data_IF_818221863356
#
_entry.id   IF_818221863356
#
_cell.length_a   1.000
_cell.length_b   1.000
_cell.length_c   1.000
_cell.angle_alpha   90.00
_cell.angle_beta   90.00
_cell.angle_gamma   90.00
#
_symmetry.space_group_name_H-M   'P 1'
#
loop_
_entity.id
_entity.type
_entity.pdbx_description
1 polymer ?
#
# COMPACT_ATOMS: atom_id res chain seq x y z
N UNK A 1 15.37 11.53 31.36
CA UNK A 1 14.57 12.74 30.23
C UNK A 1 13.86 11.74 29.29
N UNK A 2 12.50 12.19 29.42
CA UNK A 2 11.45 11.32 28.60
C UNK A 2 11.47 12.08 27.22
N UNK A 3 11.68 11.47 26.55
CA UNK A 3 11.68 12.18 24.77
C UNK A 3 10.32 12.12 24.22
N UNK A 4 9.52 13.00 24.59
CA UNK A 4 8.49 13.54 23.29
C UNK A 4 7.80 13.52 22.86
N UNK A 5 7.75 12.05 22.32
CA UNK A 5 7.53 11.60 20.71
C UNK A 5 6.55 12.68 19.86
N UNK A 6 6.66 13.12 18.93
CA UNK A 6 5.94 14.46 18.44
C UNK A 6 4.47 14.36 18.29
N UNK A 7 3.57 14.61 19.13
CA UNK A 7 1.84 14.18 19.36
C UNK A 7 1.65 14.87 17.33
N UNK A 8 0.94 13.75 17.30
CA UNK A 8 0.40 13.54 15.66
C UNK A 8 -0.81 14.55 15.82
N UNK A 9 -0.48 15.78 15.05
CA UNK A 9 -1.45 16.45 14.50
C UNK A 9 -2.59 16.21 13.55
N UNK A 10 -3.68 15.74 14.53
CA UNK A 10 -4.97 15.24 13.25
C UNK A 10 -5.46 16.99 12.29
N UNK A 11 -5.75 16.43 11.66
CA UNK A 11 -6.23 17.54 10.18
C UNK A 11 -7.30 17.86 11.04
N UNK A 12 -8.42 19.20 11.01
CA UNK A 12 -9.48 19.62 10.70
C UNK A 12 -10.71 18.76 10.75
N UNK A 13 -10.45 18.15 9.53
CA UNK A 13 -11.93 17.28 9.88
C UNK A 13 -12.08 15.88 10.42
N UNK A 14 -10.88 15.63 10.84
CA UNK A 14 -11.50 15.47 12.31
C UNK A 14 -12.00 15.33 13.38
N UNK A 15 -12.19 16.30 13.58
CA UNK A 15 -13.14 17.55 14.78
C UNK A 15 -14.64 17.46 14.01
N UNK A 16 -15.19 16.72 12.96
CA UNK A 16 -16.26 17.02 12.79
C UNK A 16 -16.92 15.70 12.30
N UNK A 17 -17.74 15.67 13.68
CA UNK A 17 -18.79 14.65 13.60
C UNK A 17 -19.21 13.58 12.43
N UNK A 18 -19.60 14.58 11.42
CA UNK A 18 -20.09 13.19 10.52
C UNK A 18 -19.29 12.90 9.66
N UNK A 19 -17.74 13.53 9.89
CA UNK A 19 -16.96 12.23 9.45
C UNK A 19 -16.75 11.49 9.64
N UNK A 20 -17.30 11.08 10.69
CA UNK A 20 -17.34 9.36 11.71
C UNK A 20 -18.96 8.67 11.06
N UNK A 21 -19.62 9.16 10.56
CA UNK A 21 -20.87 8.70 9.76
C UNK A 21 -20.19 8.38 8.07
N UNK A 22 -20.84 7.17 7.87
CA UNK A 22 -20.47 6.95 6.57
C UNK A 22 -22.06 7.59 5.56
N UNK A 23 -20.89 8.27 4.86
CA UNK A 23 -22.20 9.27 3.92
C UNK A 23 -23.29 8.68 2.82
N UNK A 24 -24.24 8.80 2.80
CA UNK A 24 -24.82 7.88 1.82
C UNK A 24 -24.85 8.49 0.44
N UNK A 25 -24.94 9.63 0.19
CA UNK A 25 -24.44 10.11 -1.17
C UNK A 25 -23.18 9.81 -1.81
N UNK A 26 -23.36 9.10 -2.77
CA UNK A 26 -21.64 8.24 -3.31
C UNK A 26 -20.72 9.22 -3.52
N UNK A 27 -21.02 10.60 -4.10
CA UNK A 27 -19.55 11.62 -4.42
C UNK A 27 -18.98 12.13 -3.18
N UNK A 28 -20.03 12.06 -1.83
CA UNK A 28 -19.31 12.62 -0.82
C UNK A 28 -18.99 11.72 -0.14
N UNK A 29 -19.17 10.43 -0.09
CA UNK A 29 -18.61 8.96 0.52
C UNK A 29 -17.57 8.87 -0.02
N UNK A 30 -16.94 9.28 -1.70
CA UNK A 30 -15.52 9.19 -2.50
C UNK A 30 -14.92 10.40 -1.89
N UNK A 31 -15.18 10.98 -1.33
CA UNK A 31 -14.78 12.40 -1.00
C UNK A 31 -14.21 11.61 0.69
N UNK A 32 -15.08 11.39 1.68
CA UNK A 32 -14.63 10.51 2.82
C UNK A 32 -13.73 10.08 3.06
N UNK A 33 -13.84 8.53 1.81
CA UNK A 33 -12.96 7.69 2.28
C UNK A 33 -11.30 8.31 1.28
N UNK A 34 -11.24 9.30 0.51
CA UNK A 34 -10.30 9.94 0.32
C UNK A 34 -9.70 10.60 1.71
N UNK A 35 -10.19 10.88 2.03
CA UNK A 35 -9.68 11.89 3.50
C UNK A 35 -9.08 11.01 4.49
N UNK A 36 -10.03 9.71 4.86
CA UNK A 36 -9.67 8.47 5.57
C UNK A 36 -8.66 7.96 4.86
N UNK A 37 -8.06 7.69 3.96
CA UNK A 37 -7.23 7.15 3.19
C UNK A 37 -5.60 8.24 3.86
N UNK A 38 -6.10 9.12 3.68
CA UNK A 38 -4.71 10.42 3.70
C UNK A 38 -4.46 10.43 5.00
N UNK A 39 -5.64 10.06 6.34
CA UNK A 39 -5.06 10.24 7.46
C UNK A 39 -5.07 9.28 8.24
N UNK A 40 -5.22 7.89 7.62
CA UNK A 40 -4.39 6.70 8.33
C UNK A 40 -3.35 6.51 7.67
N UNK A 41 -2.64 7.17 6.63
CA UNK A 41 -1.20 6.59 6.34
C UNK A 41 -0.44 7.72 6.62
N UNK A 42 -0.80 8.73 7.39
CA UNK A 42 -0.11 10.12 7.47
C UNK A 42 -0.28 9.66 9.35
N UNK A 43 -0.96 9.34 9.97
CA UNK A 43 -1.50 8.70 11.29
C UNK A 43 -0.14 7.94 11.31
N UNK A 44 0.06 6.47 10.63
CA UNK A 44 0.70 5.27 10.63
C UNK A 44 2.07 5.78 10.48
N UNK A 45 2.29 6.49 9.60
CA UNK A 45 3.65 7.45 9.20
C UNK A 45 4.32 7.95 10.51
N UNK A 46 3.62 8.78 11.24
CA UNK A 46 4.02 9.51 12.31
C UNK A 46 4.42 8.57 13.15
N UNK A 47 4.10 6.82 13.36
CA UNK A 47 4.25 6.55 14.54
C UNK A 47 5.58 5.53 13.94
N UNK A 48 5.42 5.58 12.79
CA UNK A 48 6.55 4.42 11.82
C UNK A 48 5.96 3.29 12.24
N UNK A 49 4.50 3.00 12.10
CA UNK A 49 3.83 1.63 12.10
C UNK A 49 3.24 1.11 10.96
N UNK A 50 3.35 0.30 10.19
CA UNK A 50 3.00 -0.19 8.94
C UNK A 50 1.80 -1.29 9.29
N UNK A 51 1.16 -1.44 10.05
CA UNK A 51 0.22 -2.45 10.76
C UNK A 51 -0.70 -1.94 11.30
N UNK A 52 -2.01 -1.82 10.57
CA UNK A 52 -3.62 -1.36 10.93
C UNK A 52 -4.36 -2.64 11.39
N UNK A 53 -5.17 -2.43 12.61
CA UNK A 53 -6.13 -3.65 12.97
C UNK A 53 -7.35 -2.70 13.47
N UNK A 54 -8.48 -2.57 12.02
CA UNK A 54 -9.75 -2.38 11.70
C UNK A 54 -10.16 -2.55 13.11
N UNK A 55 -10.30 -3.21 13.90
CA UNK A 55 -11.36 -3.41 14.89
C UNK A 55 -10.63 -2.66 16.11
N UNK A 56 -9.08 -2.60 16.50
CA UNK A 56 -8.75 -2.28 17.52
C UNK A 56 -8.17 -0.69 17.58
N UNK A 57 -7.70 -0.15 16.41
CA UNK A 57 -7.20 0.89 16.01
C UNK A 57 -7.92 2.55 16.35
N UNK A 58 -7.20 3.18 17.25
CA UNK A 58 -7.62 4.40 18.21
C UNK A 58 -8.15 5.07 16.83
N UNK A 59 -7.29 5.52 16.00
CA UNK A 59 -7.67 6.16 15.09
C UNK A 59 -9.50 6.46 14.76
N UNK A 60 -9.96 5.39 14.38
CA UNK A 60 -11.30 5.27 14.31
C UNK A 60 -12.57 5.86 16.02
N UNK A 61 -11.66 6.18 16.36
CA UNK A 61 -12.57 6.29 17.74
C UNK A 61 -12.22 7.78 18.23
N UNK A 62 -12.92 9.12 17.87
CA UNK A 62 -12.26 10.06 18.71
C UNK A 62 -13.31 10.96 19.90
N UNK A 63 -12.35 10.32 20.76
CA UNK A 63 -13.17 10.52 22.37
C UNK A 63 -13.25 12.60 22.50
N UNK A 64 -12.97 13.04 21.60
CA UNK A 64 -12.77 14.38 22.36
C UNK A 64 -14.22 14.78 21.19
N UNK A 65 -15.21 14.27 20.38
CA UNK A 65 -16.08 14.53 20.06
C UNK A 65 -17.21 13.48 20.00
N UNK A 66 -16.82 12.29 20.95
CA UNK A 66 -17.82 11.44 21.06
C UNK A 66 -17.77 10.52 20.22
N UNK A 67 -17.22 10.25 19.12
CA UNK A 67 -17.61 9.72 17.53
C UNK A 67 -16.71 8.57 18.10
N UNK A 68 -17.05 7.39 17.31
CA UNK A 68 -16.60 5.96 16.59
C UNK A 68 -17.25 5.95 15.88
N UNK A 69 -16.71 5.65 14.65
CA UNK A 69 -16.60 4.72 13.33
C UNK A 69 -17.49 3.40 13.37
N UNK A 70 -18.52 3.08 12.71
CA UNK A 70 -19.05 1.74 12.43
C UNK A 70 -18.68 0.70 11.84
N UNK A 71 -18.45 -0.54 12.13
CA UNK A 71 -17.91 -1.88 11.31
C UNK A 71 -18.17 -2.02 9.81
N UNK A 72 -19.07 -1.54 9.41
CA UNK A 72 -19.25 -0.60 7.95
C UNK A 72 -18.71 -0.12 7.47
N UNK A 73 -18.59 1.28 7.98
CA UNK A 73 -17.92 2.35 7.73
C UNK A 73 -16.07 1.80 7.78
N UNK A 74 -15.92 1.29 8.94
CA UNK A 74 -14.31 0.71 8.84
C UNK A 74 -14.00 -0.09 7.80
N UNK A 75 -14.90 -1.12 7.51
CA UNK A 75 -14.72 -2.09 6.42
C UNK A 75 -14.20 -1.42 4.70
N UNK A 76 -15.41 -0.64 4.81
CA UNK A 76 -15.60 0.21 3.76
C UNK A 76 -14.45 1.18 3.52
N UNK A 77 -13.71 2.05 4.66
CA UNK A 77 -12.39 2.47 4.07
C UNK A 77 -11.15 1.45 4.20
N UNK A 78 -11.07 0.08 4.87
CA UNK A 78 -10.18 -0.70 5.05
C UNK A 78 -10.29 -1.26 3.40
N UNK A 79 -11.62 -1.73 2.44
CA UNK A 79 -11.47 -2.21 0.91
C UNK A 79 -11.51 -1.01 0.54
N UNK A 80 -11.77 0.35 0.93
CA UNK A 80 -10.70 1.41 0.08
C UNK A 80 -9.03 1.51 -0.24
N UNK A 81 -8.78 1.37 1.07
CA UNK A 81 -7.37 1.31 0.96
C UNK A 81 -6.43 -0.27 -0.15
N UNK A 82 -7.36 -1.21 0.43
CA UNK A 82 -6.87 -2.12 -0.06
C UNK A 82 -7.18 -2.34 -2.06
N UNK A 83 -8.45 -1.51 -2.18
CA UNK A 83 -8.45 -0.97 -3.73
C UNK A 83 -7.58 -0.51 -3.95
N UNK A 84 -6.99 0.83 -3.55
CA UNK A 84 -5.34 1.82 -3.73
C UNK A 84 -4.46 1.46 -3.68
N UNK A 85 -4.27 -0.09 -3.52
CA UNK A 85 -2.96 -0.69 -3.04
C UNK A 85 -2.05 -0.23 -2.09
N UNK A 86 -3.16 0.25 -1.43
CA UNK A 86 -2.10 1.10 0.15
C UNK A 86 -2.25 0.33 1.23
N UNK A 87 -2.89 -1.12 0.75
CA UNK A 87 -2.89 -1.41 2.29
C UNK A 87 -3.11 -2.98 2.05
N UNK A 88 -2.59 -4.66 2.23
CA UNK A 88 -3.16 -5.47 2.41
C UNK A 88 -3.32 -6.02 3.46
N UNK A 89 -4.30 -7.01 3.05
CA UNK A 89 -4.24 -8.31 4.66
C UNK A 89 -3.27 -9.13 4.57
N UNK A 90 -2.70 -9.45 5.89
CA UNK A 90 -1.17 -10.00 6.17
C UNK A 90 -1.97 -11.44 6.50
N UNK A 91 -3.42 -11.51 7.17
CA UNK A 91 -3.94 -12.85 7.59
C UNK A 91 -5.30 -13.39 7.21
N UNK A 92 -5.41 -14.49 6.19
CA UNK A 92 -7.31 -14.82 5.90
C UNK A 92 -8.45 -14.33 6.82
N UNK A 93 -8.01 -14.09 8.29
CA UNK A 93 -8.81 -13.75 8.92
C UNK A 93 -9.35 -12.52 9.07
N UNK A 94 -8.43 -11.64 7.95
CA UNK A 94 -8.91 -9.93 7.79
C UNK A 94 -8.73 -9.46 9.43
N UNK A 95 -7.76 -9.95 10.08
CA UNK A 95 -8.04 -8.93 11.42
C UNK A 95 -6.55 -8.07 11.40
N UNK A 96 -5.79 -8.38 10.48
CA UNK A 96 -4.79 -7.11 10.30
C UNK A 96 -4.22 -6.96 9.04
N UNK A 97 -4.15 -5.63 9.08
CA UNK A 97 -3.71 -5.01 7.83
C UNK A 97 -2.50 -4.58 7.65
N UNK A 98 -1.55 -4.51 6.78
CA UNK A 98 -0.11 -4.19 6.18
C UNK A 98 -0.25 -2.52 5.51
N UNK A 99 0.06 -1.83 6.08
CA UNK A 99 -0.49 -0.30 5.60
C UNK A 99 1.14 0.11 4.72
N UNK A 100 1.23 0.54 3.25
CA UNK A 100 2.07 0.78 2.25
C UNK A 100 1.71 2.15 1.90
N UNK A 101 2.88 3.23 2.89
CA UNK A 101 3.47 4.22 2.25
C UNK A 101 2.81 5.35 0.99
N UNK A 102 3.21 4.05 0.19
CA UNK A 102 3.13 3.92 -1.64
C UNK A 102 3.18 2.40 -1.68
N UNK A 103 2.08 2.74 -2.82
CA UNK A 103 1.28 0.87 -3.51
C UNK A 103 3.05 0.51 -3.87
N UNK A 104 3.10 -0.75 -3.89
CA UNK A 104 4.40 -1.53 -3.82
C UNK A 104 4.26 -1.34 -5.95
N UNK A 105 3.20 -1.85 -6.24
CA UNK A 105 3.72 -1.12 -7.80
C UNK A 105 4.03 0.02 -8.21
N UNK A 106 3.98 0.87 -7.71
CA UNK A 106 4.68 2.16 -8.08
C UNK A 106 6.47 2.27 -7.41
N UNK A 107 6.18 1.76 -6.36
CA UNK A 107 7.75 1.44 -6.26
C UNK A 107 8.31 0.47 -7.20
N UNK A 108 7.91 -0.54 -7.70
CA UNK A 108 7.89 -1.76 -8.65
C UNK A 108 8.43 -1.19 -10.29
N UNK A 109 7.75 -0.24 -10.22
CA UNK A 109 7.89 0.79 -11.48
C UNK A 109 9.15 1.56 -11.71
N UNK A 110 9.64 2.41 -10.22
CA UNK A 110 10.59 3.07 -9.81
C UNK A 110 11.97 2.23 -10.06
N UNK A 111 11.89 0.92 -9.20
CA UNK A 111 12.73 0.06 -9.26
C UNK A 111 13.46 -0.37 -10.83
N UNK A 112 12.04 -0.46 -11.61
CA UNK A 112 12.35 -1.50 -13.02
C UNK A 112 12.68 -0.04 -13.69
N UNK A 113 12.73 1.40 -13.39
CA UNK A 113 12.90 2.46 -14.95
C UNK A 113 14.62 2.75 -14.47
N UNK A 114 14.60 2.49 -12.72
CA UNK A 114 16.51 3.04 -12.03
C UNK A 114 17.14 1.59 -12.89
N UNK A 115 16.80 0.71 -13.20
CA UNK A 115 17.63 -0.49 -13.30
C UNK A 115 17.35 -0.45 -15.04
N UNK A 116 16.66 -0.32 -15.22
CA UNK A 116 17.20 0.09 -16.91
C UNK A 116 18.06 1.11 -16.82
N UNK A 117 17.53 2.19 -16.68
CA UNK A 117 18.67 3.31 -16.35
C UNK A 117 20.10 2.94 -16.29
N UNK A 118 20.58 2.36 -15.65
CA UNK A 118 21.75 1.41 -14.96
C UNK A 118 21.99 0.65 -15.82
N UNK A 119 21.24 -0.07 -16.92
CA UNK A 119 21.40 -1.10 -16.98
C UNK A 119 21.44 -2.52 -16.75
N UNK A 120 20.93 -2.20 -15.48
CA UNK A 120 21.46 -3.64 -14.73
C UNK A 120 20.35 -4.80 -14.70
N UNK A 121 19.34 -4.44 -15.94
CA UNK A 121 18.24 -5.43 -15.83
C UNK A 121 18.79 -6.92 -16.48
N UNK A 122 20.01 -6.81 -17.15
CA UNK A 122 20.41 -8.15 -17.66
C UNK A 122 21.23 -9.22 -16.01
N UNK A 123 21.22 -8.37 -15.16
CA UNK A 123 21.96 -9.04 -13.86
C UNK A 123 20.86 -9.66 -13.04
N UNK A 124 21.21 -10.67 -12.22
CA UNK A 124 20.36 -11.23 -10.92
C UNK A 124 21.23 -10.66 -9.74
N UNK A 125 20.07 -9.52 -9.10
CA UNK A 125 20.26 -9.10 -8.02
C UNK A 125 19.42 -9.64 -6.59
N UNK A 126 19.70 -9.97 -5.56
CA UNK A 126 19.75 -9.98 -4.45
C UNK A 126 18.86 -8.71 -4.33
N UNK A 127 17.66 -8.77 -3.30
CA UNK A 127 16.80 -7.88 -2.27
C UNK A 127 17.94 -7.35 -1.51
N UNK A 128 18.60 -7.59 -0.98
CA UNK A 128 20.00 -7.08 -0.48
C UNK A 128 20.87 -6.10 -1.02
N UNK A 129 21.49 -6.49 -2.16
CA UNK A 129 22.54 -6.00 -3.40
C UNK A 129 21.35 -4.55 -3.40
N UNK A 130 19.99 -4.78 -3.92
CA UNK A 130 19.34 -3.51 -4.45
C UNK A 130 19.02 -2.98 -3.06
N UNK A 131 19.03 -3.17 -1.90
CA UNK A 131 18.19 -2.08 -0.90
C UNK A 131 19.80 -1.72 -0.24
N UNK A 132 20.40 -2.25 -0.32
CA UNK A 132 21.91 -1.97 0.54
C UNK A 132 23.26 -2.31 -0.61
N UNK A 133 23.05 -2.35 -1.55
CA UNK A 133 24.44 -2.16 -3.23
C UNK A 133 24.87 -1.06 -2.52
N UNK A 134 26.65 -0.81 -3.10
CA UNK A 134 27.11 0.31 -3.23
C UNK A 134 26.20 1.31 -4.84
N UNK A 135 25.92 0.02 -5.68
CA UNK A 135 25.49 0.55 -6.67
C UNK A 135 24.16 0.97 -6.87
N UNK A 136 23.99 0.78 -5.91
CA UNK A 136 21.92 1.78 -5.39
C UNK A 136 21.99 2.90 -4.39
N UNK A 137 23.06 3.24 -4.05
CA UNK A 137 23.04 4.90 -2.93
C UNK A 137 22.97 5.67 -4.29
N UNK A 138 21.80 6.42 -3.48
CA UNK A 138 21.09 8.01 -4.11
C UNK A 138 19.61 6.89 -4.73
N UNK A 139 19.31 6.41 -4.71
CA UNK A 139 18.88 5.46 -5.70
C UNK A 139 16.60 5.98 -4.08
N UNK A 140 15.47 6.18 -4.58
CA UNK A 140 14.57 6.41 -3.60
C UNK A 140 14.40 4.75 -3.61
N UNK A 141 14.19 4.02 -3.98
CA UNK A 141 14.87 2.24 -3.12
C UNK A 141 15.43 1.62 -1.85
N UNK A 142 16.38 3.33 -1.75
CA UNK A 142 17.04 2.80 -0.09
C UNK A 142 16.46 3.61 1.26
N UNK A 143 15.28 4.46 0.58
CA UNK A 143 14.22 4.75 1.78
C UNK A 143 12.98 4.04 1.89
N UNK A 144 13.17 2.97 1.79
CA UNK A 144 12.35 1.20 1.88
C UNK A 144 12.58 0.77 3.14
N UNK A 145 11.92 0.17 3.94
CA UNK A 145 12.43 -0.60 5.15
C UNK A 145 12.01 -1.77 4.01
N UNK A 146 12.80 -2.52 4.67
CA UNK A 146 13.46 -3.99 3.63
C UNK A 146 12.34 -4.75 3.65
N UNK A 147 11.34 -5.21 4.36
CA UNK A 147 10.38 -5.93 4.01
C UNK A 147 9.38 -5.06 2.64
N UNK A 148 8.90 -3.65 3.12
CA UNK A 148 8.89 -2.84 1.65
C UNK A 148 9.12 -3.40 0.41
N UNK A 149 10.65 -3.31 0.66
CA UNK A 149 11.58 -3.82 -0.41
C UNK A 149 11.03 -5.20 -0.98
N UNK A 150 10.98 -5.91 -0.22
CA UNK A 150 10.81 -7.74 -0.40
C UNK A 150 9.69 -7.94 -1.23
N UNK A 151 8.50 -7.03 -0.44
CA UNK A 151 7.10 -6.71 -0.82
C UNK A 151 7.00 -6.07 -2.79
N UNK A 152 7.67 -4.95 -2.89
CA UNK A 152 7.42 -4.71 -3.94
C UNK A 152 8.60 -5.64 -5.14
N UNK A 153 9.82 -6.37 -4.80
CA UNK A 153 10.29 -7.07 -5.23
C UNK A 153 9.65 -8.43 -5.78
N UNK A 154 9.34 -9.41 -4.83
CA UNK A 154 8.23 -10.16 -5.35
C UNK A 154 7.41 -10.44 -5.82
N UNK A 155 6.40 -8.91 -5.76
CA UNK A 155 5.77 -8.61 -6.45
C UNK A 155 6.09 -8.02 -8.07
N UNK A 156 6.75 -7.23 -7.99
CA UNK A 156 7.46 -7.55 -9.29
C UNK A 156 7.73 -8.74 -10.33
N UNK A 157 8.97 -9.65 -9.67
CA UNK A 157 8.54 -11.05 -10.37
C UNK A 157 8.03 -11.87 -10.34
N UNK A 158 6.74 -11.82 -9.27
CA UNK A 158 5.45 -12.45 -10.00
C UNK A 158 4.78 -12.33 -10.79
N UNK A 159 4.96 -10.98 -11.09
CA UNK A 159 4.30 -9.89 -12.29
C UNK A 159 4.97 -10.15 -13.37
N UNK A 160 6.12 -10.41 -13.53
CA UNK A 160 7.26 -10.14 -14.93
C UNK A 160 7.33 -11.53 -15.00
N UNK A 161 7.16 -13.02 -14.25
CA UNK A 161 7.05 -14.16 -14.86
C UNK A 161 5.64 -14.44 -15.84
N UNK A 162 4.50 -13.61 -15.40
CA UNK A 162 3.31 -14.02 -15.94
C UNK A 162 3.06 -13.13 -17.09
N UNK A 163 3.79 -12.15 -17.27
CA UNK A 163 3.97 -11.38 -18.64
C UNK A 163 4.95 -11.04 -19.18
N UNK A 164 5.63 -11.91 -20.12
CA UNK A 164 6.88 -12.10 -20.95
C UNK A 164 6.74 -10.73 -22.32
N UNK A 165 5.61 -10.29 -22.33
CA UNK A 165 5.68 -9.23 -24.03
C UNK A 165 4.07 -8.26 -23.35
N UNK A 166 4.97 -7.49 -22.95
CA UNK A 166 4.04 -6.07 -22.98
C UNK A 166 4.50 -4.97 -22.77
N UNK A 167 4.88 -4.58 -24.71
CA UNK A 167 5.99 -3.14 -24.31
C UNK A 167 5.40 -1.74 -23.22
N UNK A 168 6.28 -1.36 -22.92
CA UNK A 168 6.49 -0.73 -21.53
C UNK A 168 6.27 0.76 -22.66
N UNK A 169 5.61 1.01 -23.22
CA UNK A 169 5.01 2.65 -23.68
C UNK A 169 3.50 2.76 -23.27
N UNK A 170 2.81 3.05 -22.23
CA UNK A 170 1.40 3.94 -22.05
C UNK A 170 1.67 3.82 -20.42
N UNK A 171 2.66 3.62 -19.37
CA UNK A 171 2.51 4.46 -18.39
C UNK A 171 2.44 5.72 -17.69
N UNK A 172 1.99 6.77 -18.77
CA UNK A 172 1.56 7.95 -18.54
C UNK A 172 1.03 8.20 -17.15
N UNK A 173 1.60 8.80 -16.50
CA UNK A 173 0.74 9.53 -14.93
C UNK A 173 -0.66 10.25 -15.23
N UNK A 174 -1.27 9.79 -15.38
CA UNK A 174 -2.83 9.96 -15.25
C UNK A 174 -3.45 10.12 -13.54
N UNK A 175 -3.18 11.16 -12.76
CA UNK A 175 -4.07 11.43 -11.75
C UNK A 175 -5.71 11.51 -12.26
N UNK A 176 -6.15 10.59 -11.25
CA UNK A 176 -7.55 10.76 -11.44
C UNK A 176 -8.47 9.62 -10.72
N UNK A 177 -8.37 9.14 -9.48
CA UNK A 177 -9.18 8.13 -8.69
C UNK A 177 -8.16 7.01 -8.96
N UNK A 178 -8.90 6.39 -7.61
CA UNK A 178 -8.74 4.91 -7.51
C UNK A 178 -8.68 3.99 -8.17
N UNK A 179 -7.95 3.99 -9.37
CA UNK A 179 -7.63 3.06 -9.69
C UNK A 179 -6.81 2.05 -10.19
N UNK A 180 -6.61 1.38 -9.29
CA UNK A 180 -5.34 0.34 -9.89
C UNK A 180 -5.74 -0.47 -10.75
N UNK A 181 -4.76 -0.46 -11.76
CA UNK A 181 -4.73 -0.89 -13.19
C UNK A 181 -4.45 -2.55 -13.24
N UNK A 182 -3.93 -2.76 -11.99
CA UNK A 182 -2.86 -4.11 -11.59
C UNK A 182 -4.47 -5.54 -11.34
N UNK A 183 -5.15 -4.72 -10.55
CA UNK A 183 -6.48 -5.20 -10.13
C UNK A 183 -7.43 -6.53 -10.43
N UNK A 184 -7.61 -6.41 -12.06
CA UNK A 184 -8.27 -7.02 -12.62
C UNK A 184 -7.16 -8.86 -12.88
N UNK A 185 -6.03 -8.89 -13.00
CA UNK A 185 -5.00 -9.84 -13.61
C UNK A 185 -5.73 -11.00 -12.48
N UNK A 186 -5.68 -10.76 -11.27
CA UNK A 186 -5.66 -11.79 -10.12
C UNK A 186 -7.19 -12.37 -9.95
N UNK A 187 -8.19 -12.37 -10.70
CA UNK A 187 -9.26 -12.75 -10.41
C UNK A 187 -10.02 -14.39 -11.56
N UNK A 188 -9.19 -14.52 -12.64
CA UNK A 188 -9.67 -15.06 -13.19
C UNK A 188 -8.92 -16.48 -13.70
N UNK A 189 -7.92 -17.03 -13.10
CA UNK A 189 -6.68 -17.83 -13.73
C UNK A 189 -6.53 -18.54 -12.31
N UNK A 190 -7.58 -19.11 -11.44
CA UNK A 190 -6.99 -20.19 -10.48
C UNK A 190 -7.73 -21.39 -11.45
N UNK A 191 -6.90 -21.92 -12.69
CA UNK A 191 -6.87 -23.16 -13.49
C UNK A 191 -6.07 -22.89 -14.44
N UNK A 192 -4.32 -23.03 -13.61
CA UNK A 192 -3.51 -23.68 -14.42
C UNK A 192 -3.44 -24.75 -14.08
N UNK A 193 -3.49 -26.36 -15.66
CA UNK A 193 -2.85 -27.06 -15.52
C UNK A 193 -1.26 -27.52 -15.76
N UNK A 194 -0.94 -28.19 -14.73
CA UNK A 194 0.86 -28.63 -14.97
C UNK A 194 2.19 -28.03 -14.91
N UNK A 195 2.35 -27.16 -14.01
CA UNK A 195 3.41 -27.05 -13.22
C UNK A 195 3.82 -26.81 -12.30
N UNK A 196 4.65 -27.59 -11.83
CA UNK A 196 4.74 -28.55 -10.34
C UNK A 196 5.95 -26.96 -9.90
N UNK A 197 6.12 -26.48 -9.20
CA UNK A 197 7.02 -25.50 -8.28
C UNK A 197 7.18 -25.93 -7.95
N UNK A 198 8.25 -26.72 -7.15
CA UNK A 198 9.16 -27.55 -6.19
C UNK A 198 9.30 -26.36 -4.90
N UNK A 199 8.61 -26.85 -4.21
CA UNK A 199 9.14 -26.21 -2.83
C UNK A 199 10.74 -26.16 -2.67
N UNK A 200 11.42 -25.18 -2.36
CA UNK A 200 12.61 -24.83 -1.49
C UNK A 200 12.88 -24.14 -0.45
N UNK A 201 12.20 -24.99 0.99
CA UNK A 201 12.53 -23.52 2.22
C UNK A 201 14.24 -22.90 2.30
#
# INVERSE_FOLDING_TARGET
MTSTKAAFTFPEHYGFPPFFTLQPVRSTREKQLILWKALVLDYHKSMNQPVLTPNSSPIFENQQINRKLSMEARTAIVTYLVRCGNAEWEDDTHTRLRIFWKPPAEWAAEIYTFATDRGMISNVYTVYELHSGEETQGASTCALDFQDCVSCCLRFLWFGAVAPSQSVGDLGARSKGCHNPWRHAGKRWCEIPGHRISSLI
#
